data_IF_700506487273
#
_entry.id   IF_700506487273
#
_cell.length_a   1.000
_cell.length_b   1.000
_cell.length_c   1.000
_cell.angle_alpha   90.00
_cell.angle_beta   90.00
_cell.angle_gamma   90.00
#
_symmetry.space_group_name_H-M   'P 1'
#
loop_
_entity.id
_entity.type
_entity.pdbx_description
1 polymer ?
#
# COMPACT_ATOMS: atom_id res chain seq x y z
N UNK A 1 14.29 21.84 -6.49
CA UNK A 1 12.97 21.35 -7.22
C UNK A 1 11.63 22.12 -6.77
N UNK A 2 10.84 21.87 -7.03
CA UNK A 2 9.43 22.64 -6.37
C UNK A 2 8.70 21.40 -5.65
N UNK A 3 8.15 21.97 -4.95
CA UNK A 3 7.17 20.69 -4.13
C UNK A 3 6.21 19.68 -4.88
N UNK A 4 5.51 20.89 -6.46
CA UNK A 4 4.46 19.94 -7.22
C UNK A 4 5.20 18.91 -7.60
N UNK A 5 6.46 19.50 -8.31
CA UNK A 5 7.30 18.38 -9.24
C UNK A 5 8.13 17.07 -8.86
N UNK A 6 8.33 17.69 -7.33
CA UNK A 6 8.92 16.31 -6.39
C UNK A 6 8.15 15.41 -6.41
N UNK A 7 6.86 15.97 -5.73
CA UNK A 7 5.28 14.78 -5.57
C UNK A 7 5.31 14.33 -7.04
N UNK A 8 4.89 14.56 -7.73
CA UNK A 8 4.71 14.02 -9.16
C UNK A 8 5.45 13.12 -9.40
N UNK A 9 7.31 13.50 -9.27
CA UNK A 9 8.15 12.49 -9.59
C UNK A 9 8.44 11.30 -9.00
N UNK A 10 7.72 11.75 -7.22
CA UNK A 10 7.74 10.66 -6.34
C UNK A 10 6.35 9.75 -6.32
N UNK A 11 5.58 10.12 -6.45
CA UNK A 11 3.95 9.72 -7.33
C UNK A 11 3.84 8.67 -7.88
N UNK A 12 5.13 8.90 -9.53
CA UNK A 12 5.31 8.33 -10.68
C UNK A 12 6.05 7.27 -9.86
N UNK A 13 7.31 7.14 -9.19
CA UNK A 13 7.60 5.95 -8.60
C UNK A 13 7.21 5.06 -7.81
N UNK A 14 6.25 5.73 -7.10
CA UNK A 14 5.35 4.65 -6.55
C UNK A 14 4.87 4.17 -6.93
N UNK A 15 3.67 4.74 -8.02
CA UNK A 15 2.88 3.75 -9.38
C UNK A 15 3.28 3.11 -10.44
N UNK A 16 4.80 3.07 -10.26
CA UNK A 16 5.68 2.49 -11.46
C UNK A 16 6.30 1.03 -10.11
N UNK A 17 6.50 1.50 -9.12
CA UNK A 17 7.14 0.62 -8.32
C UNK A 17 6.10 -0.87 -7.53
N UNK A 18 5.14 -0.17 -6.86
CA UNK A 18 4.12 -1.46 -6.78
C UNK A 18 3.96 -2.11 -6.86
N UNK A 19 3.40 -2.21 -8.14
CA UNK A 19 3.14 -3.37 -8.94
C UNK A 19 4.21 -4.10 -9.34
N UNK A 20 5.09 -3.98 -9.01
CA UNK A 20 6.44 -4.88 -9.51
C UNK A 20 7.12 -5.36 -8.25
N UNK A 21 7.40 -6.65 -8.14
CA UNK A 21 7.89 -7.16 -6.68
C UNK A 21 9.73 -6.74 -6.73
N UNK A 22 9.84 -5.45 -6.41
CA UNK A 22 11.14 -4.83 -6.48
C UNK A 22 11.25 -3.55 -5.09
N UNK A 23 10.03 -3.65 -4.24
CA UNK A 23 10.09 -3.02 -3.02
C UNK A 23 10.03 -1.77 -3.55
N UNK A 24 8.57 -1.10 -3.33
CA UNK A 24 8.31 0.39 -3.74
C UNK A 24 8.82 1.04 -2.29
N UNK A 25 8.51 0.88 -1.42
CA UNK A 25 9.28 1.79 -0.04
C UNK A 25 10.69 1.94 -0.05
N UNK A 26 11.32 0.80 -0.52
CA UNK A 26 12.68 1.09 -0.94
C UNK A 26 13.05 2.19 -1.88
N UNK A 27 12.08 2.23 -3.16
CA UNK A 27 12.42 3.32 -3.99
C UNK A 27 12.29 4.44 -3.69
N UNK A 28 11.23 4.58 -3.10
CA UNK A 28 10.59 5.67 -2.66
C UNK A 28 11.36 6.29 -1.73
N UNK A 29 11.86 5.61 -0.69
CA UNK A 29 12.74 6.53 0.19
C UNK A 29 14.21 6.62 -0.23
N UNK A 30 14.90 6.22 -1.33
CA UNK A 30 15.82 6.65 -2.41
C UNK A 30 15.62 7.37 -2.97
N UNK A 31 14.48 7.74 -3.54
CA UNK A 31 13.92 9.07 -4.34
C UNK A 31 14.21 9.87 -3.54
N UNK A 32 13.39 10.05 -2.19
CA UNK A 32 13.13 11.41 -1.33
C UNK A 32 14.86 11.66 -1.15
N UNK A 33 15.64 11.07 -0.74
CA UNK A 33 16.65 11.14 -0.34
C UNK A 33 17.92 11.78 -1.39
N UNK A 34 17.70 11.09 -2.71
CA UNK A 34 18.30 11.63 -3.42
C UNK A 34 17.48 13.12 -3.90
N UNK A 35 16.32 13.33 -4.15
CA UNK A 35 15.80 14.60 -4.22
C UNK A 35 15.84 15.75 -3.26
N UNK A 36 16.73 15.22 -2.51
CA UNK A 36 16.91 16.21 -0.79
C UNK A 36 15.47 16.15 -0.55
N UNK A 37 15.43 15.91 0.13
CA UNK A 37 14.27 15.70 1.32
C UNK A 37 14.03 16.26 2.49
N UNK A 38 13.35 17.47 2.53
CA UNK A 38 13.70 18.32 4.08
C UNK A 38 12.36 17.99 5.11
N UNK A 39 11.14 17.28 4.25
CA UNK A 39 10.27 17.02 5.32
C UNK A 39 10.97 16.52 6.12
N UNK A 40 9.67 16.70 7.00
CA UNK A 40 10.02 16.00 9.12
C UNK A 40 9.20 14.59 8.50
N UNK A 41 9.96 13.78 9.34
CA UNK A 41 9.28 12.47 9.75
C UNK A 41 8.10 12.06 9.48
N UNK A 42 7.49 13.35 10.14
CA UNK A 42 5.56 12.81 9.87
C UNK A 42 4.98 13.22 8.90
N UNK A 43 5.24 14.38 7.85
CA UNK A 43 5.38 14.61 6.67
C UNK A 43 5.35 13.47 5.67
N UNK A 44 6.80 12.95 5.76
CA UNK A 44 7.27 12.01 5.17
C UNK A 44 6.62 10.72 4.89
N UNK A 45 5.82 10.23 6.24
CA UNK A 45 5.38 9.23 6.65
C UNK A 45 4.06 9.57 5.49
N UNK A 46 3.00 10.29 6.36
CA UNK A 46 2.21 11.36 5.72
C UNK A 46 1.77 11.07 4.25
N UNK A 47 3.10 11.26 3.17
CA UNK A 47 2.95 11.24 1.90
C UNK A 47 3.62 9.57 1.27
N UNK A 48 3.76 8.95 1.93
CA UNK A 48 3.98 7.76 1.90
C UNK A 48 2.61 7.18 2.02
N UNK A 49 1.89 6.75 3.06
CA UNK A 49 0.52 6.76 3.25
C UNK A 49 -0.25 7.37 2.09
N UNK A 50 -0.41 8.41 1.53
CA UNK A 50 -1.09 9.13 0.80
C UNK A 50 -1.10 8.13 -0.62
N UNK A 51 0.13 7.94 -0.97
CA UNK A 51 0.81 7.72 -2.32
C UNK A 51 0.39 5.83 -2.23
N UNK A 52 0.38 5.74 -1.24
CA UNK A 52 0.67 3.90 -1.19
C UNK A 52 -1.65 3.54 -1.15
N UNK A 53 -2.24 4.91 -0.46
CA UNK A 53 -3.73 4.89 -0.56
C UNK A 53 -4.06 4.87 -2.15
N UNK A 54 -3.39 5.82 -3.33
CA UNK A 54 -3.63 6.12 -4.15
C UNK A 54 -3.38 4.66 -5.09
N UNK A 55 -1.62 4.04 -5.12
CA UNK A 55 -1.99 2.73 -5.52
C UNK A 55 -3.12 1.81 -5.37
N UNK A 56 -3.22 1.67 -3.96
CA UNK A 56 -4.36 0.71 -3.80
C UNK A 56 -5.94 1.51 -4.27
N UNK A 57 -6.19 2.53 -4.65
CA UNK A 57 -7.57 3.41 -5.36
C UNK A 57 -7.02 2.81 -6.64
N UNK A 58 -6.16 2.86 -7.52
CA UNK A 58 -5.89 2.89 -8.49
C UNK A 58 -6.60 0.72 -8.86
N UNK A 59 -5.44 0.60 -8.08
CA UNK A 59 -6.24 -1.10 -7.97
C UNK A 59 -7.72 -1.72 -7.88
N UNK A 60 -8.26 -1.07 -6.86
CA UNK A 60 -9.45 -1.25 -6.59
C UNK A 60 -10.32 -0.75 -7.96
N UNK A 61 -10.08 0.49 -8.88
CA UNK A 61 -10.47 0.89 -9.83
C UNK A 61 -10.12 -0.08 -11.00
N UNK A 62 -9.18 -0.74 -11.13
CA UNK A 62 -8.40 -1.52 -12.65
C UNK A 62 -9.74 -2.75 -12.16
N UNK A 63 -10.17 -3.15 -11.42
CA UNK A 63 -10.04 -4.29 -10.62
C UNK A 63 -11.80 -4.41 -10.38
N UNK A 64 -12.18 -3.16 -10.46
CA UNK A 64 -13.91 -2.46 -10.06
C UNK A 64 -14.58 -4.20 -10.35
N UNK A 65 -14.80 -4.05 -11.15
CA UNK A 65 -15.90 -5.13 -12.15
C UNK A 65 -15.95 -6.36 -11.12
N UNK A 66 -14.44 -7.40 -11.27
CA UNK A 66 -14.78 -8.13 -10.58
C UNK A 66 -14.45 -8.43 -9.28
N UNK A 67 -14.04 -7.10 -8.29
CA UNK A 67 -14.47 -6.75 -7.08
C UNK A 67 -16.21 -6.69 -6.76
N UNK A 68 -16.46 -6.18 -7.91
CA UNK A 68 -18.05 -6.12 -8.00
C UNK A 68 -18.94 -7.15 -8.10
N UNK A 69 -18.31 -7.69 -8.38
CA UNK A 69 -18.92 -9.77 -9.23
C UNK A 69 -18.82 -10.75 -7.45
N UNK A 70 -17.58 -10.61 -7.24
CA UNK A 70 -17.20 -11.09 -5.52
C UNK A 70 -18.02 -10.69 -4.84
N UNK A 71 -18.42 -9.06 -4.67
CA UNK A 71 -19.56 -8.67 -3.61
C UNK A 71 -20.78 -8.97 -3.83
N UNK A 72 -21.13 -9.13 -4.44
CA UNK A 72 -22.55 -9.55 -5.21
C UNK A 72 -22.49 -11.38 -4.83
N UNK A 73 -21.34 -11.90 -5.21
CA UNK A 73 -21.43 -13.57 -4.83
C UNK A 73 -21.35 -13.84 -3.05
N UNK A 74 -21.08 -12.65 -2.29
CA UNK A 74 -20.62 -12.53 -1.00
C UNK A 74 -21.95 -13.25 -0.67
N UNK A 75 -23.11 -12.32 -1.33
CA UNK A 75 -24.46 -12.58 -0.42
C UNK A 75 -25.50 -13.68 -1.34
N UNK A 76 -25.43 -14.26 -2.10
CA UNK A 76 -26.26 -15.11 -3.09
C UNK A 76 -25.85 -16.39 -2.22
N UNK A 77 -26.74 -17.18 -2.39
CA UNK A 77 -27.39 -18.35 -2.39
C UNK A 77 -27.40 -19.75 -3.44
N UNK A 78 -27.02 -20.26 -3.19
CA UNK A 78 -26.09 -21.34 -2.50
C UNK A 78 -25.00 -21.03 -2.37
N UNK A 79 -24.03 -21.83 -1.75
CA UNK A 79 -22.68 -21.52 -1.96
C UNK A 79 -22.03 -21.00 -3.04
N UNK A 80 -20.80 -20.17 -3.64
CA UNK A 80 -20.32 -20.11 -4.52
C UNK A 80 -18.85 -19.66 -4.53
N UNK A 81 -18.50 -19.50 -5.57
CA UNK A 81 -16.47 -19.29 -5.63
C UNK A 81 -16.20 -18.21 -5.14
N UNK A 82 -17.04 -16.95 -5.21
CA UNK A 82 -16.84 -15.98 -5.02
C UNK A 82 -16.94 -16.14 -3.43
N UNK A 83 -17.93 -16.60 -2.56
CA UNK A 83 -18.05 -16.92 -1.24
C UNK A 83 -16.63 -17.29 -0.57
N UNK A 84 -15.98 -18.48 -1.36
CA UNK A 84 -15.04 -18.86 -1.03
C UNK A 84 -13.99 -18.23 -1.41
N UNK A 85 -13.77 -17.35 -2.37
CA UNK A 85 -12.39 -16.57 -2.57
C UNK A 85 -12.42 -15.58 -1.25
N UNK A 86 -13.73 -15.02 -1.08
CA UNK A 86 -13.50 -13.83 -0.16
C UNK A 86 -13.10 -14.19 1.17
N UNK A 87 -13.78 -15.21 1.47
CA UNK A 87 -13.39 -15.88 2.53
C UNK A 87 -11.64 -16.40 2.75
N UNK A 88 -10.82 -16.61 1.64
CA UNK A 88 -9.63 -17.18 1.96
C UNK A 88 -8.53 -15.87 1.69
N UNK A 89 -9.04 -15.25 1.32
CA UNK A 89 -8.78 -13.30 1.29
C UNK A 89 -8.79 -13.11 2.53
N UNK A 90 -10.06 -13.22 3.42
CA UNK A 90 -10.21 -12.90 4.56
C UNK A 90 -8.49 -13.53 5.97
N UNK A 91 -9.27 -15.20 5.59
CA UNK A 91 -8.19 -15.82 5.87
C UNK A 91 -6.52 -15.33 6.31
N UNK A 92 -6.47 -15.41 4.38
CA UNK A 92 -4.80 -14.41 4.33
C UNK A 92 -4.59 -13.43 4.75
N UNK A 93 -5.50 -12.68 5.29
CA UNK A 93 -5.17 -11.62 6.14
C UNK A 93 -4.83 -11.64 7.69
N UNK A 94 -5.18 -12.74 7.99
CA UNK A 94 -4.75 -13.06 9.24
C UNK A 94 -3.64 -12.85 10.28
N UNK A 95 -2.72 -13.70 9.27
CA UNK A 95 -1.49 -13.62 9.50
C UNK A 95 -0.64 -12.44 9.70
N UNK A 96 -1.02 -11.61 8.33
CA UNK A 96 -0.30 -9.98 8.33
C UNK A 96 -0.96 -9.16 9.26
N UNK A 97 -2.07 -9.41 9.99
CA UNK A 97 -2.62 -8.33 10.80
C UNK A 97 -1.85 -8.59 12.33
N UNK A 98 -1.65 -9.92 12.65
CA UNK A 98 -1.39 -10.56 13.76
C UNK A 98 0.10 -9.84 14.16
N UNK A 99 1.06 -10.64 13.10
CA UNK A 99 2.26 -10.09 12.72
C UNK A 99 2.32 -8.79 12.93
N UNK A 100 1.62 -7.44 12.34
CA UNK A 100 1.37 -6.16 11.90
C UNK A 100 0.97 -5.68 13.81
N UNK A 101 0.17 -6.49 14.42
CA UNK A 101 -0.24 -5.79 15.61
C UNK A 101 0.75 -6.21 16.55
N UNK A 102 1.48 -7.34 16.54
CA UNK A 102 1.65 -8.11 17.93
C UNK A 102 3.84 -7.20 17.35
N UNK A 103 4.12 -7.35 16.39
CA UNK A 103 5.74 -6.72 15.85
C UNK A 103 6.07 -5.30 15.64
N UNK A 104 4.29 -4.23 15.67
CA UNK A 104 4.55 -3.18 15.81
C UNK A 104 6.00 -2.41 16.24
N UNK A 105 6.03 -2.52 17.22
CA UNK A 105 7.02 -1.93 18.72
C UNK A 105 8.69 -2.45 17.55
N UNK A 106 8.60 -3.36 17.19
CA UNK A 106 9.97 -3.88 16.40
C UNK A 106 9.74 -3.38 15.27
N UNK A 107 9.25 -3.14 14.44
CA UNK A 107 8.71 -2.56 13.17
C UNK A 107 9.35 -1.08 13.26
N UNK A 108 8.37 0.02 14.06
CA UNK A 108 8.82 1.16 14.37
C UNK A 108 10.01 1.29 15.11
N UNK A 109 11.09 0.64 15.54
CA UNK A 109 12.23 0.49 15.80
C UNK A 109 13.65 0.23 14.65
N UNK A 110 13.11 -0.32 13.61
CA UNK A 110 14.11 -0.54 12.46
C UNK A 110 13.45 0.96 11.60
N UNK A 111 12.35 1.55 11.56
CA UNK A 111 12.45 2.98 10.79
C UNK A 111 12.46 4.23 11.84
N UNK A 112 12.95 4.61 12.95
CA UNK A 112 13.18 5.14 14.28
C UNK A 112 14.20 5.75 13.57
N UNK A 113 15.36 4.64 13.29
CA UNK A 113 16.64 5.17 13.27
C UNK A 113 16.67 6.05 11.96
N UNK A 114 17.28 6.92 12.44
CA UNK A 114 17.74 8.33 11.50
C UNK A 114 18.66 8.15 10.39
N UNK A 115 18.81 7.42 8.94
CA UNK A 115 19.17 7.46 8.25
C UNK A 115 19.28 8.99 7.64
#
# INVERSE_FOLDING_TARGET
MSDLLRSIVLGVIQGLTEFLPVSSSGHLELAKYILGDTSTGEQSLFFTIMVHVATALSTVYIFRKDIGEILKGIFSKPWNESKAFALNVIISMVPAALVGFFAEPLIESLFDRKI
#
